data_IF_069370511617
#
_entry.id   IF_069370511617
#
_cell.length_a   1.000
_cell.length_b   1.000
_cell.length_c   1.000
_cell.angle_alpha   90.00
_cell.angle_beta   90.00
_cell.angle_gamma   90.00
#
_symmetry.space_group_name_H-M   'P 1'
#
loop_
_entity.id
_entity.type
_entity.pdbx_description
1 polymer ?
#
# COMPACT_ATOMS: atom_id res chain seq x y z
N UNK A 1 3.05 -10.89 2.78
CA UNK A 1 3.75 -12.00 1.51
C UNK A 1 5.36 -12.10 1.43
N UNK A 2 6.04 -13.32 1.83
CA UNK A 2 7.21 -13.21 1.89
C UNK A 2 7.86 -13.23 0.86
N UNK A 3 7.22 -13.40 -0.66
CA UNK A 3 7.98 -12.64 -1.70
C UNK A 3 7.65 -10.99 -2.00
N UNK A 4 8.84 -10.37 -1.99
CA UNK A 4 8.56 -8.55 -1.90
C UNK A 4 8.41 -8.19 -3.24
N UNK A 5 8.72 -8.86 -4.38
CA UNK A 5 7.71 -8.32 -5.59
C UNK A 5 6.34 -8.85 -5.58
N UNK A 6 5.80 -9.30 -4.79
CA UNK A 6 4.48 -10.00 -4.71
C UNK A 6 4.02 -8.80 -3.58
N UNK A 7 4.47 -8.81 -2.74
CA UNK A 7 3.94 -7.57 -1.73
C UNK A 7 4.03 -6.23 -2.45
N UNK A 8 5.39 -5.70 -2.86
CA UNK A 8 5.01 -3.99 -3.74
C UNK A 8 4.34 -4.28 -4.81
N UNK A 9 3.93 -5.25 -5.43
CA UNK A 9 3.34 -5.02 -6.83
C UNK A 9 1.82 -4.77 -6.49
N UNK A 10 1.20 -5.68 -5.03
CA UNK A 10 -0.23 -5.61 -5.06
C UNK A 10 -0.37 -4.38 -3.89
N UNK A 11 0.35 -4.04 -3.44
CA UNK A 11 0.57 -2.13 -2.36
C UNK A 11 0.43 -1.29 -3.58
N UNK A 12 1.14 -1.58 -4.42
CA UNK A 12 1.36 -0.28 -5.36
C UNK A 12 0.03 -0.72 -6.33
N UNK A 13 -0.42 -1.56 -6.91
CA UNK A 13 -2.38 -1.53 -7.34
C UNK A 13 -3.39 -0.86 -6.34
N UNK A 14 -2.97 -1.44 -5.12
CA UNK A 14 -3.77 -1.16 -4.11
C UNK A 14 -3.91 0.67 -3.67
N UNK A 15 -2.84 1.01 -3.76
CA UNK A 15 -2.48 2.71 -3.46
C UNK A 15 -2.62 3.04 -4.89
N UNK A 16 -2.57 3.25 -6.08
CA UNK A 16 -3.43 3.57 -7.20
C UNK A 16 -4.99 3.44 -7.36
N UNK A 17 -5.44 2.36 -7.21
CA UNK A 17 -7.16 2.44 -6.64
C UNK A 17 -7.30 3.38 -5.92
N UNK A 18 -7.05 3.27 -4.51
CA UNK A 18 -7.43 4.95 -4.26
C UNK A 18 -6.69 6.10 -4.49
N UNK A 19 -5.73 6.07 -5.23
CA UNK A 19 -4.91 6.85 -5.74
C UNK A 19 -5.82 7.75 -7.08
N UNK A 20 -6.71 7.10 -7.30
CA UNK A 20 -8.32 7.46 -8.41
C UNK A 20 -8.86 8.14 -7.59
N UNK A 21 -9.23 8.18 -6.73
CA UNK A 21 -10.32 9.04 -6.04
C UNK A 21 -9.20 10.85 -5.53
N UNK A 22 -10.31 11.61 -6.24
CA UNK A 22 -9.74 13.10 -5.96
C UNK A 22 -9.10 13.12 -4.13
N UNK A 23 -9.52 12.89 -3.24
CA UNK A 23 -8.94 12.59 -1.71
C UNK A 23 -7.67 12.13 -1.87
N UNK A 24 -7.97 10.89 -1.90
CA UNK A 24 -6.55 10.40 -1.61
C UNK A 24 -5.60 10.78 -3.26
N UNK A 25 -5.71 11.32 -3.90
CA UNK A 25 -4.89 11.92 -4.86
C UNK A 25 -4.28 13.12 -3.70
N UNK A 26 -5.30 14.18 -3.54
CA UNK A 26 -4.43 15.14 -3.28
C UNK A 26 -3.62 14.59 -1.78
N UNK A 27 -4.17 13.76 -0.99
CA UNK A 27 -3.48 13.64 0.38
C UNK A 27 -1.79 12.99 -0.48
N UNK A 28 -1.98 11.98 -1.56
CA UNK A 28 -0.66 11.84 -1.80
C UNK A 28 0.57 12.95 -1.64
N UNK A 29 -0.01 13.62 -2.90
CA UNK A 29 1.11 14.68 -3.21
C UNK A 29 1.45 15.68 -2.69
N UNK A 30 0.28 16.06 -1.00
CA UNK A 30 0.23 16.45 0.38
C UNK A 30 1.30 15.85 1.18
N UNK A 31 1.16 14.71 1.02
CA UNK A 31 2.80 14.31 1.53
C UNK A 31 4.42 13.78 1.08
N UNK A 32 4.22 15.01 -0.30
CA UNK A 32 5.16 15.42 -0.99
C UNK A 32 5.49 13.93 -2.22
N UNK A 33 4.07 13.38 -2.78
CA UNK A 33 4.10 12.68 -3.49
C UNK A 33 3.40 12.60 -4.78
N UNK A 34 3.79 14.07 -5.35
CA UNK A 34 3.10 14.67 -6.66
C UNK A 34 2.91 14.19 -7.82
N UNK A 35 4.59 13.35 -7.69
CA UNK A 35 4.19 13.02 -9.42
C UNK A 35 4.06 11.85 -9.40
N UNK A 36 3.97 11.26 -8.04
CA UNK A 36 3.44 9.17 -8.14
C UNK A 36 2.21 9.79 -8.60
N UNK A 37 1.11 10.81 -7.98
CA UNK A 37 -0.33 11.48 -7.81
C UNK A 37 -0.38 12.11 -9.31
N UNK A 38 0.37 12.52 -9.92
CA UNK A 38 -0.22 12.89 -11.27
C UNK A 38 -0.03 11.36 -11.89
N UNK A 39 0.94 10.68 -12.11
CA UNK A 39 1.21 9.58 -12.53
C UNK A 39 -0.06 8.89 -12.51
N UNK A 40 -0.52 8.54 -11.08
CA UNK A 40 -1.52 7.80 -10.84
C UNK A 40 -2.92 8.16 -12.15
N UNK A 41 -3.13 9.40 -11.36
CA UNK A 41 -4.38 10.20 -12.26
C UNK A 41 -4.08 10.13 -14.45
N UNK A 42 -3.17 10.34 -14.67
CA UNK A 42 -2.97 9.93 -15.57
C UNK A 42 -2.65 8.24 -16.64
N UNK A 43 -2.19 7.61 -15.74
CA UNK A 43 -2.77 5.83 -15.86
C UNK A 43 -4.22 5.89 -16.05
N UNK A 44 -4.67 6.36 -14.94
CA UNK A 44 -6.07 6.10 -15.10
C UNK A 44 -7.69 6.78 -16.06
N UNK A 45 -6.93 8.23 -15.98
CA UNK A 45 -7.83 8.74 -17.40
C UNK A 45 -7.59 8.24 -18.69
N UNK A 46 -6.26 7.46 -18.89
CA UNK A 46 -5.69 6.35 -20.06
C UNK A 46 -6.57 5.29 -20.08
N UNK A 47 -7.38 4.85 -19.21
CA UNK A 47 -7.60 3.87 -18.80
C UNK A 47 -6.19 2.59 -18.55
N UNK A 48 -5.10 2.98 -18.16
CA UNK A 48 -4.13 2.08 -18.40
C UNK A 48 -3.92 1.84 -16.83
N UNK A 49 -4.59 0.99 -16.21
CA UNK A 49 -4.69 0.33 -14.90
C UNK A 49 -3.01 -0.33 -14.00
N UNK A 50 -2.21 -0.52 -14.84
CA UNK A 50 -1.02 -1.19 -15.13
C UNK A 50 0.21 0.43 -14.61
N UNK A 51 -0.05 1.02 -15.51
CA UNK A 51 0.52 2.69 -15.50
C UNK A 51 0.71 3.42 -14.50
N UNK A 52 -0.82 2.93 -13.83
CA UNK A 52 -1.19 4.08 -12.87
C UNK A 52 -0.74 3.10 -11.52
N UNK A 53 -0.73 1.87 -11.25
CA UNK A 53 0.03 0.88 -10.14
C UNK A 53 1.72 1.11 -10.24
N UNK A 54 2.36 1.65 -11.46
CA UNK A 54 3.56 1.55 -11.67
C UNK A 54 4.01 3.33 -11.70
N UNK A 55 2.83 4.21 -11.67
CA UNK A 55 3.31 5.54 -11.32
C UNK A 55 3.58 5.36 -9.64
N UNK A 56 3.12 4.98 -9.12
CA UNK A 56 3.60 4.73 -7.26
C UNK A 56 4.72 4.12 -7.29
N UNK A 57 5.25 5.14 -6.41
CA UNK A 57 6.87 4.73 -6.17
C UNK A 57 7.08 3.64 -5.17
N UNK A 58 8.29 2.51 -4.90
CA UNK A 58 8.54 1.74 -4.03
C UNK A 58 8.55 2.64 -3.08
N UNK A 59 9.40 3.56 -2.39
CA UNK A 59 9.42 4.52 -1.33
C UNK A 59 8.22 5.08 -0.94
N UNK A 60 7.20 5.04 -1.70
CA UNK A 60 5.87 5.45 -1.22
C UNK A 60 4.81 4.31 -0.96
N UNK A 61 5.13 3.15 -1.60
CA UNK A 61 4.26 1.98 -0.85
C UNK A 61 4.99 1.88 0.57
N UNK A 62 6.31 1.97 0.34
CA UNK A 62 6.93 1.69 1.48
C UNK A 62 6.75 2.28 2.81
N UNK A 63 6.28 3.76 2.35
CA UNK A 63 6.28 4.92 3.69
C UNK A 63 4.49 4.69 4.00
N UNK A 64 3.43 4.11 3.31
CA UNK A 64 2.31 4.40 3.33
C UNK A 64 2.06 2.91 4.10
N UNK A 65 2.40 1.78 3.25
CA UNK A 65 2.09 0.19 3.22
C UNK A 65 2.85 -0.54 4.48
N UNK A 66 2.46 -1.76 5.19
CA UNK A 66 2.84 -2.67 5.78
C UNK A 66 3.05 -3.71 4.47
N UNK A 67 4.26 -3.99 4.35
CA UNK A 67 4.44 -5.05 3.26
C UNK A 67 5.96 -5.78 3.41
N UNK A 68 5.54 -7.07 3.09
CA UNK A 68 6.71 -8.05 2.93
C UNK A 68 6.70 -9.18 3.69
N UNK A 69 7.50 -9.66 4.97
CA UNK A 69 7.04 -10.85 5.65
C UNK A 69 5.98 -10.03 7.04
N UNK A 70 5.85 -11.07 8.06
CA UNK A 70 5.23 -10.70 8.97
C UNK A 70 6.05 -9.66 10.17
N UNK A 71 7.53 -10.18 9.85
CA UNK A 71 8.35 -9.59 10.63
C UNK A 71 8.58 -7.95 10.12
N UNK A 72 8.79 -7.94 8.98
CA UNK A 72 8.58 -6.34 8.50
C UNK A 72 7.24 -5.61 8.65
N UNK A 73 6.06 -6.56 8.64
CA UNK A 73 4.77 -5.88 9.08
C UNK A 73 4.77 -5.43 10.35
N UNK A 74 4.78 -6.46 11.20
CA UNK A 74 5.27 -5.74 12.43
C UNK A 74 5.81 -5.05 12.90
N UNK A 75 7.54 -4.38 12.18
CA UNK A 75 8.25 -3.60 12.86
C UNK A 75 7.25 -2.49 12.02
N UNK A 76 7.13 -2.11 11.11
CA UNK A 76 6.06 -0.93 10.35
C UNK A 76 5.15 -0.69 11.79
N UNK A 77 4.27 -1.47 12.16
CA UNK A 77 3.19 -1.13 13.63
C UNK A 77 4.47 -0.72 14.53
N UNK A 78 5.43 -1.36 15.07
CA UNK A 78 6.16 -0.66 16.09
C UNK A 78 6.69 0.90 15.84
N UNK A 79 6.75 0.77 14.19
CA UNK A 79 7.17 2.54 13.85
C UNK A 79 5.76 3.14 13.80
N UNK A 80 4.54 2.67 14.05
CA UNK A 80 3.76 3.75 14.55
C UNK A 80 3.42 3.89 15.72
N UNK A 81 3.81 3.11 16.40
CA UNK A 81 3.61 2.78 18.13
C UNK A 81 4.68 4.18 18.35
N UNK A 82 5.43 3.75 18.12
CA UNK A 82 6.68 4.91 18.78
C UNK A 82 6.64 6.27 17.98
N UNK A 83 5.73 6.48 17.02
CA UNK A 83 5.23 8.11 16.54
C UNK A 83 4.07 8.03 17.25
N UNK A 84 4.04 7.58 18.23
CA UNK A 84 2.58 8.04 19.12
C UNK A 84 1.15 7.41 18.71
N UNK A 85 0.71 6.49 17.96
CA UNK A 85 -0.10 5.83 17.34
C UNK A 85 -0.94 5.03 18.69
N UNK A 86 -2.06 5.47 19.13
CA UNK A 86 -2.80 4.55 20.09
C UNK A 86 -3.08 3.33 20.04
N UNK A 87 -3.73 3.13 18.58
CA UNK A 87 -4.65 2.09 17.74
C UNK A 87 -3.86 2.30 16.35
N UNK A 88 -3.57 0.79 16.45
CA UNK A 88 -3.27 0.40 14.86
C UNK A 88 -4.24 -0.42 14.23
N UNK A 89 -4.85 0.13 13.60
CA UNK A 89 -5.89 -0.90 12.50
C UNK A 89 -4.95 -1.71 11.51
N UNK A 90 -5.07 -2.76 11.33
CA UNK A 90 -4.50 -3.60 10.10
C UNK A 90 -5.76 -4.14 9.35
N UNK A 91 -5.74 -3.18 7.98
CA UNK A 91 -6.06 -3.26 7.01
C UNK A 91 -5.58 -4.62 5.96
N UNK A 92 -6.32 -5.73 5.53
CA UNK A 92 -5.65 -6.45 4.63
C UNK A 92 -5.81 -6.02 3.53
N UNK A 93 -4.83 -6.01 2.05
CA UNK A 93 -4.75 -6.17 1.16
C UNK A 93 -4.91 -6.95 0.17
N UNK A 94 -5.29 -7.25 -1.04
CA UNK A 94 -5.33 -8.26 -1.59
C UNK A 94 -3.79 -8.69 -2.10
N UNK A 95 -3.24 -9.83 -2.12
CA UNK A 95 -1.94 -10.49 -2.74
C UNK A 95 -2.58 -10.85 -3.81
N UNK A 96 -1.41 -10.19 -5.01
CA UNK A 96 -2.38 -10.76 -6.52
C UNK A 96 -3.57 -11.23 -6.50
N UNK A 97 -4.54 -9.69 -6.38
CA UNK A 97 -5.51 -9.54 -6.52
C UNK A 97 -6.32 -10.92 -5.76
N UNK A 98 -6.31 -11.84 -4.70
CA UNK A 98 -6.70 -12.62 -3.84
C UNK A 98 -7.17 -11.79 -2.68
N UNK A 99 -8.03 -11.31 -2.22
CA UNK A 99 -8.21 -11.02 -1.30
C UNK A 99 -8.51 -11.53 0.26
N UNK A 100 -8.34 -12.94 0.03
CA UNK A 100 -8.91 -13.57 0.90
C UNK A 100 -7.14 -14.18 1.19
N UNK A 101 -6.54 -14.31 0.58
CA UNK A 101 -5.52 -14.78 1.06
C UNK A 101 -4.52 -13.62 1.71
N UNK A 102 -5.08 -12.26 1.31
CA UNK A 102 -4.41 -11.02 2.25
C UNK A 102 -4.99 -11.25 3.41
N UNK A 103 -6.39 -11.14 3.45
CA UNK A 103 -7.01 -11.60 5.02
C UNK A 103 -6.10 -12.56 5.98
N UNK A 104 -5.80 -14.13 5.14
CA UNK A 104 -5.55 -15.20 5.61
C UNK A 104 -4.02 -14.61 6.62
N UNK A 105 -3.08 -13.77 5.46
CA UNK A 105 -1.74 -13.51 5.84
C UNK A 105 -2.08 -13.22 7.00
N UNK A 106 -2.66 -11.54 6.99
CA UNK A 106 -2.45 -11.02 7.88
C UNK A 106 -3.12 -11.66 9.44
N UNK A 107 -4.02 -12.55 9.53
CA UNK A 107 -4.20 -13.00 10.70
C UNK A 107 -3.10 -14.17 10.73
N UNK A 108 -2.51 -14.95 10.15
CA UNK A 108 -1.34 -15.59 10.07
C UNK A 108 0.09 -14.98 11.10
N UNK A 109 -0.06 -13.34 10.60
CA UNK A 109 1.39 -13.05 10.92
C UNK A 109 0.95 -12.34 12.73
N UNK A 110 -0.42 -12.28 12.66
CA UNK A 110 -0.72 -11.29 14.05
C UNK A 110 -1.49 -12.57 15.29
N UNK A 111 -1.61 -13.45 14.79
CA UNK A 111 -2.79 -14.39 15.76
C UNK A 111 -1.80 -15.18 16.73
N UNK A 112 -1.51 -13.92 17.36
CA UNK A 112 -0.70 -14.40 18.95
C UNK A 112 -1.78 -14.97 20.16
#
# INVERSE_FOLDING_TARGET
CPDRAVALRSVKRTLAFYGRMPFYNRLFARQGYQKEAAGITAGWTKGDMNAAAEAVSEQMAEQIAALGTAQDCRKKIEEFEKAGASYVILYPTAIDGDYDKGVRAVLEAFAG
#
